data_IF_346123781199
#
_entry.id   IF_346123781199
#
_cell.length_a   1.000
_cell.length_b   1.000
_cell.length_c   1.000
_cell.angle_alpha   90.00
_cell.angle_beta   90.00
_cell.angle_gamma   90.00
#
_symmetry.space_group_name_H-M   'P 1'
#
loop_
_entity.id
_entity.type
_entity.pdbx_description
1 polymer ?
#
# COMPACT_ATOMS: atom_id res chain seq x y z
N UNK A 1 -7.52 23.46 -4.31
CA UNK A 1 -8.31 22.51 -3.81
C UNK A 1 -8.23 22.17 -2.04
N UNK A 2 -6.78 22.18 -1.77
CA UNK A 2 -6.93 22.07 -0.35
C UNK A 2 -7.40 23.31 0.32
N UNK A 3 -7.81 24.29 -0.18
CA UNK A 3 -7.97 25.88 -0.11
C UNK A 3 -9.49 25.87 0.10
N UNK A 4 -9.92 24.65 -0.81
CA UNK A 4 -11.90 24.53 -0.91
C UNK A 4 -11.85 23.37 0.10
N UNK A 5 -11.21 22.89 0.41
CA UNK A 5 -11.26 21.81 1.35
C UNK A 5 -11.73 20.52 0.53
N UNK A 6 -11.48 20.47 -0.66
CA UNK A 6 -11.58 19.07 -1.37
C UNK A 6 -10.71 18.36 -1.57
N UNK A 7 -9.39 18.43 -0.68
CA UNK A 7 -8.22 17.08 -0.49
C UNK A 7 -7.76 17.95 0.51
N UNK A 8 -6.72 16.80 1.12
CA UNK A 8 -6.14 17.12 2.67
C UNK A 8 -4.39 16.34 2.33
N UNK A 9 -4.04 17.04 3.41
CA UNK A 9 -2.23 16.73 3.28
C UNK A 9 -2.37 16.02 4.96
N UNK A 10 -1.62 14.69 4.67
CA UNK A 10 -1.15 13.54 5.26
C UNK A 10 0.09 13.67 5.39
N UNK A 11 0.75 13.08 6.74
CA UNK A 11 2.58 12.68 7.12
C UNK A 11 2.97 11.35 6.67
N UNK A 12 1.59 10.75 6.01
CA UNK A 12 1.84 9.23 5.76
C UNK A 12 1.89 8.97 3.98
N UNK A 13 2.08 7.77 4.31
CA UNK A 13 2.34 7.77 2.24
C UNK A 13 1.62 7.09 1.71
N UNK A 14 0.66 6.44 2.44
CA UNK A 14 -0.75 5.95 2.30
C UNK A 14 -1.73 7.18 2.58
N UNK A 15 -2.52 7.26 1.71
CA UNK A 15 -3.99 7.78 2.04
C UNK A 15 -4.70 6.02 3.23
N UNK A 16 -5.71 7.26 3.51
CA UNK A 16 -6.36 6.32 4.88
C UNK A 16 -6.80 4.78 3.82
N UNK A 17 -7.69 5.17 2.63
CA UNK A 17 -8.58 4.34 1.36
C UNK A 17 -7.27 3.29 1.22
N UNK A 18 -5.86 3.82 0.94
CA UNK A 18 -5.06 2.76 0.54
C UNK A 18 -4.65 2.15 1.47
N UNK A 19 -4.49 2.57 2.71
CA UNK A 19 -4.09 1.55 4.18
C UNK A 19 -5.40 0.87 4.24
N UNK A 20 -6.39 0.86 4.28
CA UNK A 20 -7.35 0.15 4.37
C UNK A 20 -7.46 -1.15 3.46
N UNK A 21 -7.52 -0.73 1.62
CA UNK A 21 -7.34 -1.48 0.86
C UNK A 21 -5.83 -2.48 1.03
N UNK A 22 -4.26 -2.15 1.53
CA UNK A 22 -3.61 -3.06 2.26
C UNK A 22 -4.15 -4.13 3.50
N UNK A 23 -4.82 -3.08 4.41
CA UNK A 23 -5.79 -4.16 5.45
C UNK A 23 -6.19 -4.70 5.37
N UNK A 24 -7.20 -4.97 3.84
CA UNK A 24 -7.84 -5.73 3.74
C UNK A 24 -7.46 -7.44 3.21
N UNK A 25 -5.98 -7.18 2.31
CA UNK A 25 -5.41 -8.42 1.35
C UNK A 25 -4.60 -8.82 2.76
N UNK A 26 -4.00 -7.98 3.80
CA UNK A 26 -2.94 -8.23 4.57
C UNK A 26 -3.07 -9.25 5.60
N UNK A 27 -4.28 -8.87 6.24
CA UNK A 27 -4.74 -8.58 7.79
C UNK A 27 -6.46 -8.81 7.76
N UNK A 28 -6.58 -8.96 8.93
CA UNK A 28 -8.48 -9.48 9.46
C UNK A 28 -8.47 -8.39 10.39
N UNK A 29 -7.59 -7.78 10.46
CA UNK A 29 -8.16 -6.26 11.71
C UNK A 29 -8.98 -5.28 11.27
N UNK A 30 -9.72 -5.02 10.23
CA UNK A 30 -10.49 -3.88 9.59
C UNK A 30 -11.91 -4.79 8.79
N UNK A 31 -11.69 -5.97 8.08
CA UNK A 31 -12.35 -6.45 7.54
C UNK A 31 -12.06 -7.81 7.64
N UNK A 32 -13.15 -8.74 8.07
CA UNK A 32 -13.46 -10.32 8.88
C UNK A 32 -13.55 -11.57 7.24
N UNK A 33 -13.64 -10.40 6.03
CA UNK A 33 -14.11 -11.71 4.77
C UNK A 33 -12.60 -10.93 3.77
N UNK A 34 -11.63 -10.56 4.46
CA UNK A 34 -10.33 -10.35 3.75
C UNK A 34 -9.48 -12.03 3.67
N UNK A 35 -8.42 -11.98 2.16
CA UNK A 35 -7.69 -13.04 1.88
C UNK A 35 -6.74 -13.38 2.83
N UNK A 36 -6.42 -12.49 4.00
CA UNK A 36 -5.35 -12.53 5.66
C UNK A 36 -3.99 -13.41 4.75
N UNK A 37 -3.74 -12.79 3.89
CA UNK A 37 -2.15 -13.64 3.46
C UNK A 37 -1.50 -13.50 4.38
N UNK A 38 -1.18 -12.52 5.23
CA UNK A 38 -0.08 -12.25 6.33
C UNK A 38 -0.43 -13.29 7.28
N UNK A 39 -1.80 -13.25 7.89
CA UNK A 39 -1.99 -14.42 8.87
C UNK A 39 -1.70 -16.05 8.14
N UNK A 40 -2.58 -15.80 6.79
CA UNK A 40 -2.03 -17.49 6.86
C UNK A 40 -0.77 -18.11 6.69
N UNK A 41 -0.05 -16.73 5.92
CA UNK A 41 1.23 -17.68 6.24
C UNK A 41 2.45 -17.56 7.42
N UNK A 42 2.29 -16.54 8.38
CA UNK A 42 2.85 -16.15 9.60
C UNK A 42 2.43 -17.42 10.43
N UNK A 43 1.24 -17.62 10.17
CA UNK A 43 0.79 -18.58 11.13
C UNK A 43 0.89 -20.48 10.82
N UNK A 44 0.89 -20.57 9.47
CA UNK A 44 1.23 -21.57 8.66
C UNK A 44 0.36 -22.91 8.39
N UNK A 45 -0.95 -22.46 9.06
CA UNK A 45 -1.90 -23.51 9.32
C UNK A 45 -2.91 -23.96 8.12
N UNK A 46 -2.05 -22.81 6.91
CA UNK A 46 -3.05 -22.80 5.43
C UNK A 46 -2.05 -23.33 4.29
N UNK A 47 -0.87 -23.65 4.49
CA UNK A 47 0.42 -23.12 3.69
C UNK A 47 0.51 -24.47 2.91
N UNK A 48 -0.31 -25.28 2.63
CA UNK A 48 0.35 -26.68 2.01
C UNK A 48 -1.56 -27.64 1.74
N UNK A 49 -2.53 -27.18 1.87
CA UNK A 49 -4.07 -27.34 1.94
C UNK A 49 -4.44 -26.55 0.43
N UNK A 50 -4.02 -25.45 -0.03
CA UNK A 50 -5.01 -24.94 -1.03
C UNK A 50 -3.67 -25.09 -2.52
N UNK A 51 -2.81 -26.21 -2.41
CA UNK A 51 -2.32 -26.16 -3.57
C UNK A 51 -1.09 -25.15 -4.19
N UNK A 52 -0.62 -25.20 -5.11
CA UNK A 52 0.82 -24.59 -5.83
C UNK A 52 -0.23 -23.28 -6.31
N UNK A 53 -1.26 -23.45 -7.34
CA UNK A 53 -1.94 -22.43 -7.57
C UNK A 53 -2.00 -21.12 -6.78
N UNK A 54 -2.62 -21.44 -5.65
CA UNK A 54 -3.19 -20.89 -4.48
C UNK A 54 -1.76 -19.35 -3.79
N UNK A 55 -0.95 -20.27 -3.95
CA UNK A 55 0.52 -20.06 -4.10
C UNK A 55 0.98 -18.73 -4.49
N UNK A 56 0.77 -19.35 -5.82
CA UNK A 56 0.71 -18.23 -6.99
C UNK A 56 0.23 -17.52 -6.80
N UNK A 57 -1.27 -17.28 -6.54
CA UNK A 57 -2.18 -16.07 -7.19
C UNK A 57 -1.72 -15.50 -5.65
N UNK A 58 -1.28 -15.92 -4.70
CA UNK A 58 -0.94 -15.12 -3.18
C UNK A 58 0.22 -14.02 -3.74
N UNK A 59 1.08 -15.05 -4.56
CA UNK A 59 2.33 -14.39 -4.70
C UNK A 59 2.19 -12.97 -5.45
N UNK A 60 1.43 -13.47 -6.69
CA UNK A 60 1.24 -12.44 -7.39
C UNK A 60 0.59 -10.78 -7.09
N UNK A 61 -0.62 -11.04 -5.64
CA UNK A 61 -1.25 -10.23 -5.36
C UNK A 61 0.07 -9.16 -4.40
N UNK A 62 0.86 -10.10 -3.32
CA UNK A 62 1.71 -9.75 -2.43
C UNK A 62 3.31 -8.77 -3.39
N UNK A 63 3.38 -9.48 -4.83
CA UNK A 63 4.19 -8.56 -5.84
C UNK A 63 3.66 -7.43 -5.74
N UNK A 64 2.17 -7.00 -6.43
CA UNK A 64 1.54 -6.13 -6.72
C UNK A 64 1.46 -4.90 -5.95
N UNK A 65 0.97 -5.52 -4.73
CA UNK A 65 1.36 -4.85 -3.35
C UNK A 65 2.35 -3.77 -2.72
N UNK A 66 3.76 -4.86 -3.30
CA UNK A 66 4.75 -4.21 -3.19
C UNK A 66 5.63 -3.20 -3.90
N UNK A 67 4.80 -3.84 -5.34
CA UNK A 67 5.20 -2.29 -6.35
C UNK A 67 4.65 -1.58 -6.50
N UNK A 68 3.44 -1.43 -5.87
CA UNK A 68 2.61 -0.28 -5.76
C UNK A 68 3.24 0.44 -4.35
N UNK A 69 3.42 -0.09 -3.32
CA UNK A 69 4.44 1.01 -2.34
C UNK A 69 5.86 1.30 -2.92
N UNK A 70 6.65 0.72 -3.49
CA UNK A 70 8.13 1.00 -4.14
C UNK A 70 7.63 2.44 -5.23
N UNK A 71 6.62 2.54 -6.16
CA UNK A 71 6.02 3.28 -7.34
C UNK A 71 5.71 4.16 -5.61
N UNK A 72 5.13 4.70 -5.04
CA UNK A 72 5.12 5.45 -3.78
C UNK A 72 5.72 6.16 -3.42
N UNK A 73 6.82 5.57 -3.35
CA UNK A 73 7.98 6.11 -2.11
C UNK A 73 8.27 6.71 -3.29
N UNK A 74 8.62 6.07 -4.49
CA UNK A 74 9.72 7.25 -5.62
C UNK A 74 8.84 8.27 -6.19
N UNK A 75 7.71 8.23 -6.11
CA UNK A 75 6.38 9.41 -6.07
C UNK A 75 6.56 10.71 -4.95
N UNK A 76 6.93 10.07 -4.14
CA UNK A 76 7.00 11.07 -3.01
C UNK A 76 8.45 11.65 -3.05
N UNK A 77 9.25 11.12 -3.53
CA UNK A 77 10.37 11.55 -3.78
C UNK A 77 10.98 12.33 -5.05
N UNK A 78 10.36 12.10 -5.64
CA UNK A 78 10.60 13.33 -7.13
C UNK A 78 9.46 14.52 -6.68
N UNK A 79 8.46 14.27 -5.76
CA UNK A 79 7.50 15.32 -5.67
C UNK A 79 8.48 16.15 -4.43
N UNK A 80 8.96 15.26 -3.91
CA UNK A 80 9.95 15.89 -2.43
C UNK A 80 11.01 16.95 -3.52
N UNK A 81 12.04 16.26 -3.93
CA UNK A 81 12.65 17.34 -5.21
C UNK A 81 12.07 18.56 -6.10
N UNK A 82 11.34 18.14 -6.59
CA UNK A 82 10.29 18.95 -7.44
C UNK A 82 9.99 20.47 -6.32
N UNK A 83 9.47 20.08 -5.30
CA UNK A 83 9.36 21.12 -4.32
C UNK A 83 10.36 22.06 -3.68
N UNK A 84 11.35 21.12 -3.75
CA UNK A 84 12.44 21.92 -2.85
C UNK A 84 13.24 23.14 -4.26
N UNK A 85 13.49 22.37 -5.73
CA UNK A 85 13.56 23.08 -6.64
C UNK A 85 12.50 24.08 -6.95
N UNK A 86 11.20 24.11 -6.64
CA UNK A 86 10.55 24.87 -6.76
C UNK A 86 10.89 26.79 -5.94
N UNK A 87 11.19 26.11 -4.72
CA UNK A 87 11.50 27.45 -3.43
C UNK A 87 12.73 27.91 -3.61
N UNK A 88 13.67 27.32 -4.47
CA UNK A 88 15.05 27.62 -5.19
C UNK A 88 14.78 28.49 -6.04
N UNK A 89 13.82 28.77 -6.78
CA UNK A 89 14.41 29.92 -7.95
C UNK A 89 13.76 31.17 -7.41
N UNK A 90 14.71 32.20 -7.49
CA UNK A 90 14.55 33.68 -7.77
C UNK A 90 13.23 34.26 -8.09
N UNK A 91 12.56 34.98 -7.42
CA UNK A 91 11.10 35.56 -7.79
C UNK A 91 11.13 36.80 -8.87
#
# INVERSE_FOLDING_TARGET
MIGKGWATRRSSLLTEAEGKYFNYFLNAQEFSNGPELRNKYIHGSQANTEGEDAHFHTYLIALRMTLALVIKINDDFVLAATNRAAQERPR
#
